data_IF_767211909569
#
_entry.id   IF_767211909569
#
_cell.length_a   1.000
_cell.length_b   1.000
_cell.length_c   1.000
_cell.angle_alpha   90.00
_cell.angle_beta   90.00
_cell.angle_gamma   90.00
#
_symmetry.space_group_name_H-M   'P 1'
#
loop_
_entity.id
_entity.type
_entity.pdbx_description
1 polymer ?
#
# COMPACT_ATOMS: atom_id res chain seq x y z
N UNK A 1 -1.16 2.68 -16.89
CA UNK A 1 -1.25 3.52 -16.21
C UNK A 1 -2.76 3.02 -15.36
N UNK A 2 -3.86 2.91 -15.64
CA UNK A 2 -5.13 2.33 -14.66
C UNK A 2 -4.56 1.54 -13.63
N UNK A 3 -3.76 0.62 -13.65
CA UNK A 3 -3.50 -0.22 -12.26
C UNK A 3 -2.74 0.24 -11.62
N UNK A 4 -1.77 1.33 -11.59
CA UNK A 4 -0.89 2.07 -11.10
C UNK A 4 -1.88 3.09 -9.84
N UNK A 5 -2.98 3.73 -10.36
CA UNK A 5 -3.70 4.61 -9.84
C UNK A 5 -4.55 3.69 -8.94
N UNK A 6 -5.59 2.57 -9.64
CA UNK A 6 -6.23 1.90 -8.73
C UNK A 6 -4.80 1.62 -7.52
N UNK A 7 -4.04 1.01 -7.39
CA UNK A 7 -3.37 0.87 -6.72
C UNK A 7 -2.90 1.76 -5.50
N UNK A 8 -2.05 3.05 -5.98
CA UNK A 8 -2.74 4.52 -5.27
C UNK A 8 -3.34 4.67 -4.27
N UNK A 9 -4.54 4.72 -5.25
CA UNK A 9 -5.62 4.90 -4.45
C UNK A 9 -6.55 3.83 -3.49
N UNK A 10 -6.10 2.51 -3.56
CA UNK A 10 -6.56 1.54 -2.76
C UNK A 10 -6.06 1.43 -1.40
N UNK A 11 -4.14 1.75 -1.76
CA UNK A 11 -3.19 1.04 -0.75
C UNK A 11 -2.82 2.84 0.04
N UNK A 12 -3.59 3.98 -0.20
CA UNK A 12 -3.58 4.89 0.13
C UNK A 12 -2.44 5.92 0.00
N UNK A 13 -1.16 5.81 -1.19
CA UNK A 13 -0.14 6.12 -1.26
C UNK A 13 -0.13 7.77 -1.90
N UNK A 14 0.74 8.30 -0.99
CA UNK A 14 0.85 9.70 -1.01
C UNK A 14 2.15 9.83 -2.10
N UNK A 15 2.57 9.17 -2.61
CA UNK A 15 3.70 9.77 -3.41
C UNK A 15 3.02 9.59 -5.27
N UNK A 16 3.88 10.30 -5.65
CA UNK A 16 3.52 10.65 -7.03
C UNK A 16 2.96 9.17 -8.07
N UNK A 17 2.51 9.25 -8.83
CA UNK A 17 2.12 8.01 -9.90
C UNK A 17 2.72 8.88 -11.46
N UNK A 18 3.69 8.21 -11.65
CA UNK A 18 4.63 8.66 -12.55
C UNK A 18 4.79 7.42 -13.46
N UNK A 19 5.42 7.76 -15.13
CA UNK A 19 5.40 6.95 -16.14
C UNK A 19 6.86 7.16 -16.25
N UNK A 20 7.37 5.69 -16.30
CA UNK A 20 8.50 5.67 -16.80
C UNK A 20 8.76 4.77 -17.92
N UNK A 21 9.40 5.03 -19.02
CA UNK A 21 9.33 4.39 -20.29
C UNK A 21 10.48 3.28 -20.37
N UNK A 22 10.95 3.20 -19.85
CA UNK A 22 11.80 1.66 -19.34
C UNK A 22 10.93 0.91 -19.13
N UNK A 23 9.67 0.99 -18.63
CA UNK A 23 8.79 0.12 -17.91
C UNK A 23 7.49 -0.40 -19.66
N UNK A 24 8.08 0.36 -20.14
CA UNK A 24 7.53 -0.30 -21.76
C UNK A 24 7.53 -1.25 -22.55
N UNK A 25 6.95 -2.26 -22.79
CA UNK A 25 6.77 -3.47 -23.42
C UNK A 25 8.48 -3.25 -24.70
N UNK A 26 8.84 -4.49 -24.44
CA UNK A 26 10.23 -4.58 -25.09
C UNK A 26 11.65 -3.64 -24.66
N UNK A 27 11.10 -3.24 -23.41
CA UNK A 27 12.42 -2.32 -23.66
C UNK A 27 13.63 -3.37 -22.60
N UNK A 28 14.68 -2.77 -22.49
CA UNK A 28 15.83 -3.98 -21.81
C UNK A 28 15.63 -3.35 -20.26
N UNK A 29 15.35 -4.55 -19.89
CA UNK A 29 15.39 -4.79 -18.05
C UNK A 29 16.84 -4.02 -17.37
N UNK A 30 18.09 -3.82 -18.42
CA UNK A 30 19.12 -3.53 -17.66
C UNK A 30 18.74 -1.88 -17.61
N UNK A 31 18.10 -1.26 -18.64
CA UNK A 31 17.63 0.52 -18.53
C UNK A 31 17.25 0.56 -17.35
N UNK A 32 16.18 -0.32 -16.63
CA UNK A 32 15.56 -0.12 -15.58
C UNK A 32 15.67 -0.25 -14.38
N UNK A 33 16.74 -1.44 -14.79
CA UNK A 33 17.67 -1.31 -13.57
C UNK A 33 18.48 -0.54 -12.99
N UNK A 34 19.02 0.45 -13.66
CA UNK A 34 20.15 1.45 -13.47
C UNK A 34 19.28 2.70 -13.61
N UNK A 35 18.30 2.81 -13.87
CA UNK A 35 16.99 4.00 -13.53
C UNK A 35 16.55 3.68 -11.47
N UNK A 36 16.18 2.51 -11.12
CA UNK A 36 15.40 1.92 -10.40
C UNK A 36 17.52 1.65 -9.01
N UNK A 37 18.74 1.73 -9.31
CA UNK A 37 19.81 2.00 -8.82
C UNK A 37 19.77 3.51 -8.39
N UNK A 38 19.21 4.37 -9.46
CA UNK A 38 19.45 6.27 -9.02
C UNK A 38 18.63 6.33 -7.92
N UNK A 39 17.38 5.56 -7.68
CA UNK A 39 16.23 5.59 -6.37
C UNK A 39 16.71 5.81 -5.20
N UNK A 40 16.59 7.24 -4.43
CA UNK A 40 16.94 7.48 -2.87
C UNK A 40 15.80 7.62 -2.26
N UNK A 41 14.56 7.75 -2.41
CA UNK A 41 13.27 7.88 -1.47
C UNK A 41 13.47 6.38 -0.43
N UNK A 42 13.35 6.96 0.70
CA UNK A 42 13.33 5.77 1.79
C UNK A 42 12.06 5.08 1.88
N UNK A 43 10.66 5.76 0.60
CA UNK A 43 9.55 4.78 0.84
C UNK A 43 9.17 3.57 0.08
N UNK A 44 8.62 3.22 -0.11
CA UNK A 44 8.58 1.82 -1.01
C UNK A 44 8.03 1.76 -1.98
N UNK A 45 9.10 2.17 -3.02
CA UNK A 45 8.84 1.99 -4.90
C UNK A 45 8.02 1.02 -5.14
N UNK A 46 6.75 1.25 -5.86
CA UNK A 46 6.19 0.31 -6.53
C UNK A 46 6.02 0.52 -7.97
N UNK A 47 6.24 -0.76 -8.77
CA UNK A 47 6.31 -0.66 -10.36
C UNK A 47 4.96 -1.36 -10.97
N UNK A 48 4.10 -0.93 -11.64
CA UNK A 48 3.85 -1.75 -12.71
C UNK A 48 3.81 -1.67 -13.92
N UNK A 49 3.99 -2.83 -14.27
CA UNK A 49 4.56 -3.08 -16.02
C UNK A 49 4.35 -4.46 -16.32
N UNK A 50 4.91 -5.10 -17.32
CA UNK A 50 4.21 -6.03 -18.45
C UNK A 50 5.12 -7.28 -18.10
N UNK A 51 4.71 -8.17 -18.87
CA UNK A 51 5.69 -9.66 -18.93
C UNK A 51 5.77 -9.75 -20.08
N UNK A 52 7.25 -10.06 -20.31
CA UNK A 52 8.26 -10.69 -20.10
C UNK A 52 8.54 -9.92 -18.45
N UNK A 53 9.13 -8.52 -19.13
CA UNK A 53 9.64 -7.71 -18.44
C UNK A 53 9.77 -7.59 -16.80
N UNK A 54 9.02 -7.68 -16.57
CA UNK A 54 8.86 -7.54 -14.66
C UNK A 54 9.48 -8.94 -14.04
N UNK A 55 8.97 -10.23 -14.99
CA UNK A 55 10.04 -11.51 -14.35
C UNK A 55 10.96 -11.38 -14.67
N UNK A 56 11.80 -10.77 -15.82
CA UNK A 56 12.94 -10.66 -15.72
C UNK A 56 13.87 -9.91 -15.30
N UNK A 57 12.78 -8.79 -14.76
CA UNK A 57 13.81 -7.81 -13.65
C UNK A 57 14.00 -8.58 -12.05
N UNK A 58 12.91 -9.47 -12.14
CA UNK A 58 12.65 -10.26 -10.57
C UNK A 58 13.98 -11.10 -10.76
N UNK A 59 14.18 -12.09 -11.95
CA UNK A 59 15.38 -12.81 -11.93
C UNK A 59 16.53 -12.06 -11.87
N UNK A 60 16.91 -11.33 -12.49
CA UNK A 60 18.08 -10.37 -12.57
C UNK A 60 18.23 -10.16 -11.22
N UNK A 61 17.40 -9.25 -10.40
CA UNK A 61 17.59 -8.96 -8.77
C UNK A 61 17.90 -10.02 -7.86
N UNK A 62 17.13 -11.33 -8.00
CA UNK A 62 17.45 -12.29 -6.77
C UNK A 62 18.18 -13.33 -7.31
N UNK A 63 18.15 -13.63 -8.83
CA UNK A 63 18.95 -14.94 -9.58
C UNK A 63 18.00 -16.03 -9.40
N UNK A 64 17.83 -16.75 -10.46
CA UNK A 64 17.23 -17.87 -11.39
C UNK A 64 16.71 -18.91 -9.98
N UNK A 65 17.84 -19.34 -9.29
CA UNK A 65 17.80 -20.42 -8.34
C UNK A 65 16.72 -20.15 -7.18
N UNK A 66 16.34 -18.77 -6.89
CA UNK A 66 15.59 -18.05 -5.79
C UNK A 66 14.24 -17.44 -6.41
N UNK A 67 14.12 -17.46 -7.61
CA UNK A 67 12.59 -17.31 -8.14
C UNK A 67 11.97 -18.59 -9.24
N UNK A 68 10.78 -18.92 -8.73
CA UNK A 68 10.22 -20.24 -9.43
C UNK A 68 9.32 -19.76 -9.80
N UNK A 69 9.09 -18.46 -10.32
CA UNK A 69 7.45 -17.62 -10.20
C UNK A 69 6.75 -18.97 -11.28
N UNK A 70 5.59 -19.25 -10.73
CA UNK A 70 5.09 -20.75 -11.35
C UNK A 70 4.18 -20.14 -12.20
N UNK A 71 4.47 -20.03 -13.74
CA UNK A 71 3.65 -20.19 -14.81
C UNK A 71 3.77 -21.37 -15.79
N UNK A 72 3.25 -22.41 -15.36
CA UNK A 72 3.10 -23.58 -16.50
C UNK A 72 3.29 -22.98 -18.02
N UNK A 73 4.43 -22.90 -18.44
CA UNK A 73 4.94 -23.00 -19.72
C UNK A 73 3.88 -24.24 -20.28
N UNK A 74 3.89 -24.25 -21.81
CA UNK A 74 2.99 -24.42 -22.75
C UNK A 74 3.90 -25.57 -23.43
N UNK A 75 5.11 -24.91 -23.71
CA UNK A 75 6.15 -25.10 -24.40
C UNK A 75 7.17 -25.45 -23.93
N UNK A 76 7.46 -26.76 -22.94
CA UNK A 76 8.52 -27.32 -22.49
C UNK A 76 9.67 -26.87 -21.48
N UNK A 77 9.72 -25.63 -20.78
CA UNK A 77 10.38 -25.04 -19.93
C UNK A 77 9.57 -24.08 -19.07
N UNK A 78 9.78 -24.71 -17.79
CA UNK A 78 9.04 -23.89 -16.69
C UNK A 78 9.79 -22.23 -16.29
N UNK A 79 9.64 -21.19 -17.18
CA UNK A 79 9.88 -20.38 -16.56
C UNK A 79 9.34 -18.99 -16.22
N UNK A 80 10.04 -18.42 -15.44
CA UNK A 80 9.58 -17.92 -14.15
C UNK A 80 8.49 -16.60 -14.83
N UNK A 81 7.36 -16.90 -13.93
CA UNK A 81 6.70 -15.50 -14.73
C UNK A 81 5.48 -14.78 -13.57
N UNK A 82 5.22 -13.95 -13.32
CA UNK A 82 4.30 -13.35 -12.98
C UNK A 82 2.87 -14.03 -14.17
N UNK A 83 1.71 -14.09 -12.86
CA UNK A 83 0.66 -13.65 -13.29
C UNK A 83 -0.30 -12.31 -13.45
N UNK A 84 -1.17 -12.30 -14.64
CA UNK A 84 -1.79 -11.12 -14.51
C UNK A 84 -2.33 -10.76 -13.10
N UNK A 85 -1.93 -9.56 -12.41
CA UNK A 85 -2.27 -9.11 -11.36
C UNK A 85 -1.34 -9.60 -9.97
N UNK A 86 -0.71 -10.37 -10.46
CA UNK A 86 0.38 -11.01 -9.50
C UNK A 86 1.24 -9.49 -9.09
N UNK A 87 1.94 -10.38 -7.47
CA UNK A 87 2.79 -9.20 -7.20
C UNK A 87 3.90 -9.40 -6.62
N UNK A 88 5.53 -9.07 -6.51
CA UNK A 88 6.38 -9.79 -6.23
C UNK A 88 7.10 -8.70 -5.43
N UNK A 89 7.39 -8.91 -3.88
CA UNK A 89 7.81 -7.87 -3.23
C UNK A 89 9.43 -8.19 -2.74
N UNK A 90 9.97 -7.43 -2.94
CA UNK A 90 11.51 -7.12 -3.17
C UNK A 90 12.01 -6.41 -2.10
N UNK A 91 13.15 -6.43 -1.22
CA UNK A 91 13.83 -5.79 -0.17
C UNK A 91 15.49 -5.86 -1.57
N UNK A 92 15.68 -4.39 -1.33
CA UNK A 92 17.01 -4.13 -2.59
C UNK A 92 17.52 -2.70 -1.88
N UNK A 93 18.79 -2.47 -1.78
CA UNK A 93 19.44 -1.44 -1.43
C UNK A 93 20.09 -0.58 -2.65
N UNK A 94 19.52 -1.22 -3.93
CA UNK A 94 19.65 -0.41 -5.26
C UNK A 94 21.16 -0.72 -5.57
N UNK A 95 21.93 -1.97 -4.90
CA UNK A 95 22.96 -2.52 -5.68
C UNK A 95 23.29 -4.21 -5.52
N UNK A 96 23.94 -4.60 -6.01
CA UNK A 96 24.12 -6.13 -6.31
C UNK A 96 22.47 -6.98 -5.73
N UNK A 97 22.30 -8.21 -5.07
CA UNK A 97 21.11 -9.05 -5.60
C UNK A 97 20.05 -8.55 -4.09
N UNK A 98 18.65 -8.51 -4.42
CA UNK A 98 17.56 -8.13 -3.85
C UNK A 98 17.17 -9.99 -3.03
N UNK A 99 16.76 -9.51 -1.82
CA UNK A 99 15.83 -10.69 -0.96
C UNK A 99 14.49 -10.14 -1.49
N UNK A 100 14.08 -11.64 -2.44
CA UNK A 100 12.56 -11.92 -1.72
C UNK A 100 11.74 -12.07 -1.12
N UNK A 101 10.98 -11.37 -0.68
CA UNK A 101 10.30 -11.27 0.57
C UNK A 101 8.87 -12.02 0.60
N UNK A 102 7.93 -11.84 -0.79
CA UNK A 102 6.55 -12.94 -0.84
C UNK A 102 6.65 -12.90 -2.40
N UNK A 103 5.94 -13.63 -3.19
CA UNK A 103 4.91 -13.81 -3.86
C UNK A 103 3.78 -13.73 -4.37
N UNK A 104 2.84 -13.15 -4.67
CA UNK A 104 1.29 -13.19 -4.71
C UNK A 104 0.41 -13.27 -5.97
N UNK A 105 0.34 -14.55 -5.87
CA UNK A 105 -0.13 -14.80 -7.68
C UNK A 105 -1.97 -15.03 -7.11
N UNK A 106 -3.13 -13.83 -7.72
CA UNK A 106 -4.31 -14.09 -7.40
C UNK A 106 -5.47 -14.89 -7.50
N UNK A 107 -4.89 -16.30 -8.38
CA UNK A 107 -5.48 -17.11 -8.74
C UNK A 107 -5.16 -18.82 -7.36
N UNK A 108 -4.15 -18.12 -6.68
CA UNK A 108 -3.97 -19.36 -5.60
C UNK A 108 -4.06 -18.53 -4.48
N UNK A 109 -4.78 -17.43 -4.13
CA UNK A 109 -5.38 -16.58 -3.08
C UNK A 109 -6.72 -17.55 -3.27
N UNK A 110 -7.29 -18.01 -2.27
CA UNK A 110 -8.69 -17.31 -1.40
C UNK A 110 -8.92 -16.46 -0.81
N UNK A 111 -10.46 -15.58 -0.58
CA UNK A 111 -10.64 -14.56 0.04
C UNK A 111 -10.71 -15.01 1.25
N UNK A 112 -9.71 -14.43 2.18
CA UNK A 112 -9.97 -14.53 3.53
C UNK A 112 -11.29 -13.45 4.49
N UNK A 113 -11.12 -12.73 3.48
CA UNK A 113 -11.60 -11.48 3.96
C UNK A 113 -11.47 -9.60 3.15
N UNK A 114 -12.86 -8.96 3.27
CA UNK A 114 -12.50 -7.73 2.81
C UNK A 114 -12.20 -6.93 4.08
N UNK A 115 -11.02 -6.06 4.05
CA UNK A 115 -10.59 -4.91 4.70
C UNK A 115 -12.00 -3.74 4.69
N UNK A 116 -12.47 -3.56 5.41
CA UNK A 116 -13.38 -2.43 4.97
C UNK A 116 -12.56 -1.10 5.12
N UNK A 117 -13.14 -0.06 3.92
CA UNK A 117 -12.40 1.14 4.22
C UNK A 117 -12.11 1.56 5.73
N UNK A 118 -11.18 1.87 6.56
CA UNK A 118 -11.16 2.96 7.25
C UNK A 118 -11.86 4.21 7.40
N UNK A 119 -13.37 4.12 8.35
CA UNK A 119 -14.32 4.68 8.36
C UNK A 119 -13.60 6.63 8.87
N UNK A 120 -13.61 7.51 8.67
CA UNK A 120 -13.57 8.41 9.06
C UNK A 120 -14.29 8.82 9.99
N UNK A 121 -12.81 9.06 11.16
CA UNK A 121 -13.45 8.98 12.40
C UNK A 121 -14.22 10.17 12.63
N UNK A 122 -15.60 9.52 13.21
CA UNK A 122 -16.52 11.30 13.64
C UNK A 122 -15.58 11.77 14.73
N UNK A 123 -16.24 13.08 15.03
CA UNK A 123 -15.53 14.19 16.00
C UNK A 123 -15.97 13.58 17.06
N UNK A 124 -14.81 13.03 18.00
CA UNK A 124 -15.02 12.51 19.36
C UNK A 124 -15.73 13.81 20.39
N UNK A 125 -17.26 13.61 20.81
CA UNK A 125 -17.96 14.45 21.39
C UNK A 125 -17.51 14.66 22.76
N UNK A 126 -17.09 15.77 23.60
CA UNK A 126 -16.31 15.31 24.53
C UNK A 126 -17.42 14.87 25.61
N UNK A 127 -17.03 13.77 26.32
CA UNK A 127 -18.14 13.16 27.61
C UNK A 127 -17.92 14.10 28.82
N UNK A 128 -19.33 14.89 28.69
CA UNK A 128 -19.46 15.17 29.72
C UNK A 128 -19.83 14.72 31.52
N UNK A 129 -18.85 14.71 32.13
CA UNK A 129 -19.05 14.03 33.82
C UNK A 129 -20.85 14.19 34.10
N UNK A 130 -21.55 13.07 34.64
CA UNK A 130 -22.41 12.80 35.02
C UNK A 130 -21.90 12.66 36.61
N UNK A 131 -22.60 13.27 38.03
CA UNK A 131 -22.42 12.70 39.01
C UNK A 131 -22.43 14.08 40.26
N UNK A 132 -23.81 14.56 40.02
CA UNK A 132 -24.74 14.32 41.96
C UNK A 132 -24.06 15.49 43.01
N UNK A 133 -25.12 16.35 43.18
CA UNK A 133 -25.57 16.05 44.17
C UNK A 133 -26.17 17.03 44.37
N UNK A 134 -27.66 16.29 44.98
CA UNK A 134 -29.21 17.37 44.93
C UNK A 134 -29.46 17.64 46.34
N UNK A 135 -29.37 18.90 47.17
CA UNK A 135 -30.29 19.90 47.52
C UNK A 135 -30.54 20.90 47.31
N UNK A 136 -31.32 21.86 48.00
CA UNK A 136 -32.67 21.93 48.29
C UNK A 136 -33.69 23.59 48.13
N UNK A 137 -34.76 23.64 48.10
CA UNK A 137 -35.10 24.74 47.43
C UNK A 137 -36.50 24.15 48.67
N UNK A 138 -37.34 25.72 49.49
CA UNK A 138 -37.96 26.59 48.34
C UNK A 138 -38.21 28.06 48.92
N UNK A 139 -38.09 29.00 48.09
CA UNK A 139 -39.62 30.19 48.63
C UNK A 139 -38.71 30.83 49.97
N UNK A 140 -38.90 32.52 50.20
CA UNK A 140 -39.58 33.35 49.01
C UNK A 140 -39.34 34.78 49.61
N UNK A 141 -38.86 35.56 49.02
CA UNK A 141 -39.75 37.12 48.41
C UNK A 141 -39.52 38.38 49.53
N UNK A 142 -39.69 39.24 48.33
CA UNK A 142 -39.60 41.05 48.70
C UNK A 142 -38.63 41.90 49.11
N UNK A 143 -37.95 42.85 48.75
CA UNK A 143 -38.15 44.04 47.87
C UNK A 143 -38.03 44.78 49.87
N UNK A 144 -37.49 46.00 49.87
CA UNK A 144 -37.40 47.15 49.42
C UNK A 144 -35.89 48.13 50.19
N UNK A 145 -34.82 48.64 49.38
CA UNK A 145 -35.34 50.15 49.46
C UNK A 145 -34.81 50.91 50.65
N UNK A 146 -34.04 51.78 50.06
CA UNK A 146 -33.72 53.05 51.40
C UNK A 146 -32.65 53.03 53.09
N UNK A 147 -31.73 54.34 52.96
CA UNK A 147 -31.13 54.97 53.83
C UNK A 147 -30.78 54.27 55.11
N UNK A 148 -29.16 54.85 55.69
CA UNK A 148 -29.54 56.82 55.96
C UNK A 148 -27.33 56.33 55.92
#
# INVERSE_FOLDING_TARGET
>A
MQTAEILAEAAALTGDVSVASELSPGRDPADLLRLLSGYRDPDPLVLVGHEPMLSALVTSLVGEATWSGSAQSTDGEPQPKLRKSGVAALSWDGRGSATLRFVFDPKEMSLVGRVSEPSPSAPRKPKRKKGETKASAPSEARTTEAQD
#
